data_IF_769640498587
#
_entry.id   IF_769640498587
#
_cell.length_a   1.000
_cell.length_b   1.000
_cell.length_c   1.000
_cell.angle_alpha   90.00
_cell.angle_beta   90.00
_cell.angle_gamma   90.00
#
_symmetry.space_group_name_H-M   'P 1'
#
loop_
_entity.id
_entity.type
_entity.pdbx_description
1 polymer ?
#
# COMPACT_ATOMS: atom_id res chain seq x y z
N UNK A 1 26.46 -27.01 -15.99
CA UNK A 1 25.05 -26.28 -16.69
C UNK A 1 23.91 -26.55 -15.87
N UNK A 2 23.66 -25.45 -14.65
CA UNK A 2 22.46 -25.73 -13.98
C UNK A 2 21.57 -24.86 -14.46
N UNK A 3 20.70 -25.07 -15.19
CA UNK A 3 19.39 -24.82 -15.26
C UNK A 3 18.72 -23.62 -13.77
N UNK A 4 18.72 -22.45 -14.26
CA UNK A 4 18.07 -21.33 -12.98
C UNK A 4 17.34 -21.32 -13.54
N UNK A 5 16.24 -22.39 -12.89
CA UNK A 5 14.40 -21.99 -13.09
C UNK A 5 15.09 -20.42 -12.34
N UNK A 6 14.45 -19.78 -13.48
CA UNK A 6 13.63 -17.97 -13.05
C UNK A 6 12.41 -17.86 -12.73
N UNK A 7 11.76 -18.74 -11.75
CA UNK A 7 10.20 -18.64 -11.49
C UNK A 7 10.12 -17.09 -10.96
N UNK A 8 11.66 -16.68 -10.42
CA UNK A 8 10.78 -15.10 -9.75
C UNK A 8 12.28 -14.07 -10.59
N UNK A 9 11.78 -13.72 -11.70
CA UNK A 9 12.63 -12.98 -12.62
C UNK A 9 12.18 -11.45 -11.71
N UNK A 10 12.95 -10.57 -12.01
CA UNK A 10 12.73 -9.03 -11.01
C UNK A 10 11.69 -8.52 -11.72
N UNK A 11 11.05 -8.01 -13.45
CA UNK A 11 9.60 -8.23 -13.66
C UNK A 11 8.56 -9.01 -13.12
N UNK A 12 8.81 -10.14 -13.00
CA UNK A 12 7.11 -10.84 -12.76
C UNK A 12 7.24 -10.53 -10.77
N UNK A 13 8.20 -10.80 -10.37
CA UNK A 13 8.12 -10.19 -8.47
C UNK A 13 7.94 -8.35 -8.70
N UNK A 14 7.95 -7.94 -9.63
CA UNK A 14 7.51 -6.33 -9.49
C UNK A 14 5.86 -6.23 -9.78
N UNK A 15 5.34 -6.85 -11.35
CA UNK A 15 4.21 -7.03 -11.45
C UNK A 15 3.21 -8.18 -10.02
N UNK A 16 3.88 -8.63 -9.77
CA UNK A 16 3.43 -10.01 -8.95
C UNK A 16 2.94 -8.40 -7.37
N UNK A 17 3.68 -7.61 -7.41
CA UNK A 17 4.25 -6.89 -6.02
C UNK A 17 2.77 -5.38 -6.53
N UNK A 18 2.43 -4.99 -7.48
CA UNK A 18 1.84 -4.19 -8.16
C UNK A 18 0.50 -5.03 -8.52
N UNK A 19 0.16 -6.42 -9.02
CA UNK A 19 -1.25 -6.64 -8.79
C UNK A 19 -1.86 -6.82 -7.23
N UNK A 20 -0.96 -7.58 -6.45
CA UNK A 20 -0.76 -7.24 -4.73
C UNK A 20 -1.88 -6.50 -3.89
N UNK A 21 -0.96 -5.05 -4.53
CA UNK A 21 -1.61 -3.72 -4.35
C UNK A 21 -2.75 -3.34 -4.87
N UNK A 22 -3.01 -3.56 -5.79
CA UNK A 22 -4.00 -2.94 -6.69
C UNK A 22 -5.55 -3.97 -6.28
N UNK A 23 -5.44 -5.42 -6.17
CA UNK A 23 -6.78 -6.16 -5.73
C UNK A 23 -6.60 -5.12 -4.07
N UNK A 24 -5.79 -6.13 -3.51
CA UNK A 24 -6.32 -4.87 -1.55
C UNK A 24 -6.58 -4.05 -1.74
N UNK A 25 -5.93 -2.71 -2.41
CA UNK A 25 -6.88 -1.52 -2.38
C UNK A 25 -8.11 -1.17 -2.75
N UNK A 26 -8.15 -1.81 -3.86
CA UNK A 26 -9.33 -1.77 -4.88
C UNK A 26 -10.83 -2.44 -4.07
N UNK A 27 -10.12 -3.61 -3.58
CA UNK A 27 -11.08 -4.26 -2.51
C UNK A 27 -11.28 -3.48 -1.26
N UNK A 28 -10.38 -3.07 -0.59
CA UNK A 28 -10.85 -2.68 0.76
C UNK A 28 -11.59 -0.79 0.56
N UNK A 29 -11.75 -0.12 -0.73
CA UNK A 29 -11.57 0.71 -0.85
C UNK A 29 -13.10 0.90 -1.72
N UNK A 30 -13.87 -0.32 -2.08
CA UNK A 30 -15.23 -0.97 -2.87
C UNK A 30 -15.73 -0.89 -0.74
N UNK A 31 -15.37 -1.81 -0.42
CA UNK A 31 -16.14 -2.54 0.86
C UNK A 31 -16.47 -1.20 1.74
N UNK A 32 -15.57 0.36 1.52
CA UNK A 32 -15.71 1.25 2.26
C UNK A 32 -16.94 1.96 1.54
N UNK A 33 -16.87 2.28 0.03
CA UNK A 33 -17.94 2.58 -0.50
C UNK A 33 -19.42 2.22 -0.17
N UNK A 34 -19.04 0.65 -0.57
CA UNK A 34 -20.50 -0.12 0.22
C UNK A 34 -20.73 -0.03 1.41
N UNK A 35 -20.37 0.78 2.37
CA UNK A 35 -20.88 0.79 3.60
C UNK A 35 -20.80 0.10 4.27
N UNK A 36 -19.96 -1.41 3.42
CA UNK A 36 -20.17 -2.75 4.60
C UNK A 36 -18.57 -2.86 5.07
N UNK A 37 -17.93 -2.69 5.42
CA UNK A 37 -16.53 -2.58 5.41
C UNK A 37 -16.55 -2.45 7.16
N UNK A 38 -15.94 -3.95 7.44
CA UNK A 38 -15.79 -4.01 8.99
C UNK A 38 -14.86 -3.15 9.76
N UNK A 39 -14.08 -1.82 9.07
CA UNK A 39 -13.46 -1.31 10.23
C UNK A 39 -14.45 0.30 10.12
N UNK A 40 -15.64 0.30 9.75
CA UNK A 40 -16.94 1.43 9.68
C UNK A 40 -16.36 2.49 10.81
N UNK A 41 -16.56 1.60 11.87
CA UNK A 41 -16.80 1.93 13.66
C UNK A 41 -15.16 2.19 14.13
N UNK A 42 -14.71 1.42 13.69
CA UNK A 42 -13.17 1.84 13.78
C UNK A 42 -12.90 3.53 13.72
N UNK A 43 -12.76 3.69 12.32
CA UNK A 43 -13.06 4.90 11.50
C UNK A 43 -13.58 6.06 12.19
N UNK A 44 -14.89 5.36 12.30
CA UNK A 44 -15.91 7.00 12.90
C UNK A 44 -14.94 6.87 14.47
N UNK A 45 -14.51 5.88 15.16
CA UNK A 45 -13.86 6.30 16.88
C UNK A 45 -12.77 6.81 16.61
N UNK A 46 -12.07 6.71 15.38
CA UNK A 46 -10.55 7.10 15.71
C UNK A 46 -10.07 8.53 14.82
N UNK A 47 -11.42 8.81 14.22
CA UNK A 47 -11.40 9.68 13.30
C UNK A 47 -12.39 11.20 13.27
N UNK A 48 -12.98 11.56 14.85
CA UNK A 48 -13.90 11.99 15.02
C UNK A 48 -14.43 13.01 14.63
N UNK A 49 -13.25 13.85 13.84
CA UNK A 49 -13.07 15.36 13.58
C UNK A 49 -13.27 15.08 12.26
N UNK A 50 -13.56 14.30 11.45
CA UNK A 50 -13.86 13.77 9.50
C UNK A 50 -15.16 13.51 10.11
N UNK A 51 -15.54 14.31 8.99
CA UNK A 51 -17.72 14.10 8.30
C UNK A 51 -17.44 13.01 7.83
N UNK A 52 -18.68 12.05 8.12
CA UNK A 52 -18.88 10.80 6.90
C UNK A 52 -18.47 10.86 5.66
N UNK A 53 -18.53 12.00 4.69
CA UNK A 53 -18.02 11.59 3.78
C UNK A 53 -16.78 12.06 3.66
N UNK A 54 -15.99 12.10 4.14
CA UNK A 54 -14.31 11.48 4.57
C UNK A 54 -14.32 10.03 4.48
N UNK A 55 -15.09 9.20 5.19
CA UNK A 55 -15.01 7.87 4.68
C UNK A 55 -15.21 6.93 3.46
N UNK A 56 -15.90 7.53 2.42
CA UNK A 56 -16.64 7.16 1.59
C UNK A 56 -15.51 7.76 0.70
N UNK A 57 -14.75 9.39 0.87
CA UNK A 57 -13.23 9.49 0.09
C UNK A 57 -12.20 8.66 0.40
N UNK A 58 -11.87 8.19 1.19
CA UNK A 58 -11.02 7.44 2.13
C UNK A 58 -11.20 6.44 0.85
N UNK A 59 -12.39 5.79 1.13
CA UNK A 59 -12.64 4.78 0.05
C UNK A 59 -12.39 4.92 -1.58
N UNK A 60 -12.86 5.88 -2.04
CA UNK A 60 -12.45 6.11 -3.59
C UNK A 60 -11.10 6.66 -3.45
N UNK A 61 -10.20 7.41 -2.80
CA UNK A 61 -8.56 7.00 -2.51
C UNK A 61 -8.29 6.35 -2.60
N UNK A 62 -8.57 5.20 -2.03
CA UNK A 62 -7.89 3.89 -2.05
C UNK A 62 -8.05 3.08 -3.06
N UNK A 63 -9.47 3.33 -4.00
CA UNK A 63 -9.60 2.18 -5.49
C UNK A 63 -8.25 3.55 -6.32
N UNK A 64 -8.41 4.52 -6.29
CA UNK A 64 -7.72 5.49 -7.06
C UNK A 64 -5.87 5.07 -6.63
N UNK A 65 -5.64 4.27 -5.54
CA UNK A 65 -4.15 3.87 -5.55
C UNK A 65 -3.77 2.91 -5.79
N UNK A 66 -4.64 1.66 -5.58
CA UNK A 66 -4.77 0.55 -6.25
C UNK A 66 -4.70 0.52 -7.95
N UNK A 67 -5.22 1.29 -8.45
CA UNK A 67 -5.44 1.48 -9.92
C UNK A 67 -3.84 2.40 -10.05
N UNK A 68 -3.53 2.99 -9.71
CA UNK A 68 -2.31 3.81 -9.87
C UNK A 68 -0.81 3.06 -9.67
N UNK A 69 -1.29 1.96 -8.95
CA UNK A 69 -0.07 0.95 -8.79
C UNK A 69 0.18 -0.06 -9.53
N UNK A 70 -0.56 -0.11 -10.89
CA UNK A 70 -0.73 -0.74 -11.84
C UNK A 70 -0.07 -0.30 -13.12
N UNK A 71 -0.27 1.23 -13.00
CA UNK A 71 0.73 2.12 -13.85
C UNK A 71 2.33 2.52 -13.59
N UNK A 72 3.25 1.58 -14.27
CA UNK A 72 4.81 1.60 -13.61
C UNK A 72 5.01 3.08 -13.59
N UNK A 73 4.91 4.27 -14.60
CA UNK A 73 4.98 5.42 -14.38
C UNK A 73 4.83 6.20 -13.13
N UNK A 74 3.79 6.12 -13.04
CA UNK A 74 3.20 6.73 -11.63
C UNK A 74 4.18 6.11 -10.06
N UNK A 75 4.44 4.83 -10.22
CA UNK A 75 4.58 4.18 -9.08
C UNK A 75 5.87 4.89 -7.59
N UNK A 76 6.59 5.87 -8.21
CA UNK A 76 6.91 6.90 -7.24
C UNK A 76 6.36 7.99 -6.71
N UNK A 77 5.11 8.69 -7.07
CA UNK A 77 4.01 9.09 -7.28
C UNK A 77 2.83 8.25 -5.73
N UNK A 78 2.78 7.55 -6.25
CA UNK A 78 1.74 6.38 -5.82
C UNK A 78 2.50 5.96 -4.80
N UNK A 79 3.39 5.49 -4.18
CA UNK A 79 4.33 4.85 -3.45
C UNK A 79 4.17 6.40 -2.02
N UNK A 80 4.21 7.36 -2.54
CA UNK A 80 4.43 8.65 -1.40
C UNK A 80 3.24 9.01 -0.91
N UNK A 81 2.07 8.72 -2.24
CA UNK A 81 0.52 8.73 -1.30
C UNK A 81 0.05 7.64 -0.40
N UNK A 82 0.91 6.48 -0.90
CA UNK A 82 0.69 5.45 -0.38
C UNK A 82 1.28 5.53 1.24
N UNK A 83 2.36 6.02 1.56
CA UNK A 83 2.90 5.90 2.94
C UNK A 83 2.22 6.81 3.16
N UNK A 84 1.85 7.95 3.10
CA UNK A 84 1.07 9.02 3.96
C UNK A 84 -0.40 7.79 4.52
N UNK A 85 -1.30 7.44 3.14
CA UNK A 85 -1.91 6.37 3.59
C UNK A 85 -2.05 5.66 4.89
N UNK A 86 -0.73 4.86 4.87
CA UNK A 86 -0.16 3.85 6.10
C UNK A 86 -0.41 4.58 6.84
N UNK A 87 0.69 5.89 7.30
CA UNK A 87 0.65 6.93 8.69
C UNK A 87 -0.43 6.82 9.23
N UNK A 88 -1.54 7.18 8.32
CA UNK A 88 -3.31 7.75 8.62
C UNK A 88 -3.52 6.06 9.55
N UNK A 89 -3.11 4.72 8.37
CA UNK A 89 -4.09 3.37 9.23
C UNK A 89 -3.56 3.06 10.15
N UNK A 90 -2.40 3.53 10.65
CA UNK A 90 -1.77 3.29 12.13
C UNK A 90 -1.83 4.07 13.51
N UNK A 91 -2.64 5.56 13.42
CA UNK A 91 -3.06 6.15 14.02
C UNK A 91 -3.78 5.33 15.10
N UNK A 92 -4.46 4.51 15.06
CA UNK A 92 -5.56 4.09 15.85
C UNK A 92 -4.42 3.23 16.72
N UNK A 93 -2.87 2.36 16.90
CA UNK A 93 -2.89 1.97 17.54
C UNK A 93 -2.03 3.13 18.54
N UNK A 94 -2.17 4.50 18.38
CA UNK A 94 -1.60 5.02 19.45
C UNK A 94 -3.17 5.92 20.09
N UNK A 95 -4.25 6.22 19.42
CA UNK A 95 -5.26 7.03 19.96
C UNK A 95 -5.98 6.19 20.01
N UNK A 96 -6.57 4.97 19.98
CA UNK A 96 -7.37 4.22 20.02
C UNK A 96 -7.10 2.52 20.57
N UNK A 97 -6.19 2.56 21.47
CA UNK A 97 -5.53 1.51 22.03
C UNK A 97 -6.48 0.41 23.17
N UNK A 98 -7.57 0.90 23.29
CA UNK A 98 -8.44 -0.08 23.29
C UNK A 98 -9.19 -0.83 22.71
N UNK A 99 -9.22 -0.12 21.55
CA UNK A 99 -9.87 -1.09 20.45
C UNK A 99 -8.58 -2.02 19.64
N UNK A 100 -7.47 -1.56 19.92
CA UNK A 100 -6.45 -1.98 19.11
C UNK A 100 -5.52 -3.26 20.24
N UNK A 101 -5.52 -3.28 21.39
CA UNK A 101 -5.00 -4.36 21.99
C UNK A 101 -5.82 -4.93 23.21
N UNK A 102 -5.82 -6.00 23.25
CA UNK A 102 -6.66 -6.43 24.59
C UNK A 102 -5.78 -6.43 26.18
N UNK A 103 -4.70 -6.45 25.97
CA UNK A 103 -3.93 -6.05 26.62
C UNK A 103 -2.27 -4.84 26.52
N UNK A 104 -2.58 -3.85 26.23
CA UNK A 104 -1.89 -2.61 26.09
C UNK A 104 -0.47 -2.45 26.74
N UNK A 105 0.73 -3.43 26.16
CA UNK A 105 1.20 -3.05 24.38
C UNK A 105 1.02 -4.18 23.74
N UNK A 106 1.58 -5.49 24.45
CA UNK A 106 1.95 -6.71 23.69
C UNK A 106 1.15 -7.40 23.27
N UNK A 107 -0.47 -7.38 23.66
CA UNK A 107 -1.40 -8.50 23.22
C UNK A 107 -2.18 -7.74 22.73
N UNK A 108 -2.40 -7.44 20.91
CA UNK A 108 -2.95 -6.70 20.28
C UNK A 108 -4.98 -8.08 19.96
N UNK A 109 -5.71 -6.45 19.71
CA UNK A 109 -6.63 -7.36 19.29
C UNK A 109 -6.55 -7.80 17.74
N UNK A 110 -7.61 -8.05 17.20
CA UNK A 110 -7.96 -8.43 15.51
C UNK A 110 -7.75 -7.46 14.74
N UNK A 111 -8.14 -6.26 15.36
CA UNK A 111 -7.89 -4.49 14.78
C UNK A 111 -6.65 -4.22 15.06
N UNK A 112 -5.83 -4.58 16.02
CA UNK A 112 -4.12 -4.22 16.30
C UNK A 112 -3.56 -4.86 15.26
N UNK A 113 -3.90 -6.36 15.20
CA UNK A 113 -2.97 -7.20 13.96
C UNK A 113 -3.23 -6.86 12.52
N UNK A 114 -4.32 -6.51 12.95
CA UNK A 114 -4.85 -6.23 10.93
C UNK A 114 -3.73 -4.90 10.77
N UNK A 115 -4.32 -3.81 11.86
CA UNK A 115 -3.35 -2.44 11.75
C UNK A 115 -2.03 -3.36 11.36
N UNK A 116 -0.98 -3.80 12.11
CA UNK A 116 0.48 -4.16 12.02
C UNK A 116 0.70 -4.48 10.60
N UNK A 117 -0.27 -5.44 10.21
CA UNK A 117 0.27 -6.38 8.61
C UNK A 117 0.79 -5.35 7.77
N UNK A 118 0.24 -3.78 8.14
CA UNK A 118 0.43 -3.03 7.40
C UNK A 118 1.92 -3.14 7.02
N UNK A 119 2.72 -3.37 7.67
CA UNK A 119 4.45 -3.50 7.53
C UNK A 119 4.92 -4.38 6.33
N UNK A 120 4.51 -5.51 6.52
CA UNK A 120 4.05 -5.80 4.96
C UNK A 120 3.97 -5.10 3.78
N UNK A 121 2.91 -4.77 4.10
CA UNK A 121 2.64 -3.42 2.29
C UNK A 121 4.01 -2.69 2.54
N UNK A 122 4.24 -1.73 3.61
CA UNK A 122 5.38 -0.94 3.75
C UNK A 122 6.41 -1.19 3.02
N UNK A 123 6.96 -2.80 3.41
CA UNK A 123 7.80 -3.70 2.68
C UNK A 123 8.30 -4.18 1.18
N UNK A 124 6.89 -4.07 0.77
CA UNK A 124 6.39 -4.51 -0.71
C UNK A 124 6.81 -2.89 -1.08
N UNK A 125 5.92 -2.14 -0.86
CA UNK A 125 6.37 -0.75 -1.33
C UNK A 125 7.58 -0.09 -1.25
N UNK A 126 8.68 -0.26 -0.27
CA UNK A 126 10.01 -0.14 -0.07
C UNK A 126 10.86 -0.79 -1.50
N UNK A 127 10.07 -2.20 -1.60
CA UNK A 127 10.82 -3.14 -2.84
C UNK A 127 10.26 -2.88 -3.91
N UNK A 128 9.07 -2.39 -4.16
CA UNK A 128 8.94 -1.77 -5.63
C UNK A 128 9.24 -0.50 -5.95
N UNK A 129 9.83 0.47 -4.92
CA UNK A 129 10.04 1.70 -5.35
C UNK A 129 11.88 1.35 -5.62
N UNK A 130 12.54 0.39 -5.25
CA UNK A 130 13.80 0.10 -5.55
C UNK A 130 14.27 -0.68 -6.76
N UNK A 131 13.26 -1.10 -7.42
CA UNK A 131 12.92 -2.41 -8.79
C UNK A 131 12.52 -1.02 -9.63
N UNK A 132 12.13 -0.17 -9.47
CA UNK A 132 12.00 0.78 -10.61
C UNK A 132 12.91 1.94 -10.71
N UNK A 133 14.15 2.06 -9.45
CA UNK A 133 15.06 3.00 -9.49
C UNK A 133 15.83 2.15 -10.34
N UNK A 134 16.14 1.01 -10.22
CA UNK A 134 17.27 0.04 -11.12
C UNK A 134 16.73 0.34 -12.94
N UNK A 135 15.52 0.26 -12.84
CA UNK A 135 14.66 0.23 -14.55
C UNK A 135 15.24 1.44 -14.61
N UNK A 136 15.23 2.90 -13.79
CA UNK A 136 14.95 4.05 -14.52
C UNK A 136 16.35 4.47 -14.64
N UNK A 137 17.26 3.96 -13.99
CA UNK A 137 18.67 3.78 -14.27
C UNK A 137 19.30 3.63 -15.64
N UNK A 138 19.03 2.12 -15.42
CA UNK A 138 19.52 1.48 -17.06
C UNK A 138 18.83 2.37 -18.37
N UNK A 139 17.66 3.08 -18.16
CA UNK A 139 17.01 3.65 -19.34
C UNK A 139 17.91 4.79 -19.68
N UNK A 140 18.69 5.13 -18.38
CA UNK A 140 19.05 6.64 -18.53
C UNK A 140 20.06 6.86 -19.29
N UNK A 141 21.46 5.23 -18.60
CA UNK A 141 22.53 5.00 -19.15
C UNK A 141 22.29 4.41 -20.89
N UNK A 142 21.29 3.71 -21.16
CA UNK A 142 20.74 3.24 -22.65
C UNK A 142 21.00 4.84 -23.71
N UNK A 143 19.98 5.67 -23.25
CA UNK A 143 19.96 6.95 -23.86
C UNK A 143 20.82 7.59 -23.88
N UNK A 144 22.45 7.68 -23.20
CA UNK A 144 23.46 8.14 -23.39
C UNK A 144 23.97 7.46 -23.70
N UNK A 145 24.17 6.10 -24.15
CA UNK A 145 24.93 5.67 -25.23
C UNK A 145 24.66 6.04 -26.64
N UNK A 146 23.34 5.96 -26.79
CA UNK A 146 22.56 6.31 -28.14
C UNK A 146 22.97 7.28 -28.70
N UNK A 147 23.02 8.26 -28.30
CA UNK A 147 23.09 10.13 -28.24
C UNK A 147 24.70 9.89 -28.44
N UNK A 148 25.76 9.24 -27.84
CA UNK A 148 27.17 9.48 -28.18
C UNK A 148 27.47 8.82 -29.69
N UNK A 149 26.69 8.08 -30.17
CA UNK A 149 26.86 7.17 -31.60
C UNK A 149 26.20 8.06 -32.71
#
# INVERSE_FOLDING_TARGET
MTARSTLLSPARVEWSIRIAFAVVYIWFGALKLADVSPVHDLVRQTLLWLPDVSYSLLGAGEIVLGLAFLIPRLTKPTVVAFLVHIGGTMLPLFFQQQLSFNEPPLMLSFIGQYIIKNLVFLAAAAALWSLREEVDLESSVDGQRRKGQ
#
